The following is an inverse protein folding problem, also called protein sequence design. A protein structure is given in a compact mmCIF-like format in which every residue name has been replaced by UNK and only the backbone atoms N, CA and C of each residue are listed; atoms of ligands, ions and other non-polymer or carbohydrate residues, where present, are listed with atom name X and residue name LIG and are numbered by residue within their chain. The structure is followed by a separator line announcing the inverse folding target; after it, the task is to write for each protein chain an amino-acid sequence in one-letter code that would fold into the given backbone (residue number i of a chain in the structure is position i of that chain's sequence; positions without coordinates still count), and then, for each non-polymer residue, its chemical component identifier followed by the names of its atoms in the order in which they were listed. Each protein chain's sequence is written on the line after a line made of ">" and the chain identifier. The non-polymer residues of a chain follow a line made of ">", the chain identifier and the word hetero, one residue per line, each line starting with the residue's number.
data_IF_642187435703
#
_entry.id   IF_642187435703
#
_cell.length_a   1.000
_cell.length_b   1.000
_cell.length_c   1.000
_cell.angle_alpha   90.00
_cell.angle_beta   90.00
_cell.angle_gamma   90.00
#
_symmetry.space_group_name_H-M   'P 1'
#
loop_
_entity.id
_entity.type
_entity.pdbx_description
1 polymer ?
#
# COMPACT_ATOMS: atom_id res chain seq x y z
N UNK A 1 13.06 -3.38 -16.48
CA UNK A 1 13.60 -4.73 -15.88
C UNK A 1 14.10 -5.22 -17.07
N UNK A 2 13.61 -4.93 -18.51
CA UNK A 2 14.28 -5.69 -19.98
C UNK A 2 14.71 -4.25 -19.94
N UNK A 3 16.23 -4.90 -20.12
CA UNK A 3 17.05 -3.97 -21.11
C UNK A 3 16.64 -3.14 -22.48
N UNK A 4 16.92 -2.25 -23.07
CA UNK A 4 16.39 -1.59 -24.36
C UNK A 4 17.37 -2.42 -24.86
N UNK A 5 17.11 -3.00 -26.28
CA UNK A 5 17.70 -3.33 -27.31
C UNK A 5 19.15 -2.77 -28.09
N UNK A 6 20.49 -2.88 -27.89
CA UNK A 6 21.50 -1.94 -28.75
C UNK A 6 21.25 -1.20 -29.72
N UNK A 7 21.56 0.01 -29.76
CA UNK A 7 21.27 0.39 -30.88
C UNK A 7 22.58 0.07 -32.13
N UNK A 8 23.45 -0.13 -31.39
CA UNK A 8 24.90 -0.34 -32.31
C UNK A 8 24.95 -1.96 -32.08
N UNK A 9 25.42 -2.86 -33.87
CA UNK A 9 25.99 -3.88 -34.01
C UNK A 9 26.47 -4.52 -33.33
N UNK A 10 27.78 -3.73 -32.50
CA UNK A 10 28.77 -4.57 -32.02
C UNK A 10 28.90 -5.93 -31.15
N UNK A 11 29.84 -6.29 -31.36
CA UNK A 11 29.84 -7.77 -30.69
C UNK A 11 29.83 -7.87 -29.09
N UNK A 12 30.30 -6.45 -28.59
CA UNK A 12 30.21 -6.45 -27.38
C UNK A 12 29.05 -5.54 -26.77
N UNK A 13 28.70 -4.57 -27.74
CA UNK A 13 27.21 -4.25 -27.13
C UNK A 13 25.62 -5.28 -26.91
N UNK A 14 26.18 -6.66 -28.12
CA UNK A 14 25.46 -7.41 -27.68
C UNK A 14 25.60 -8.27 -26.76
N UNK A 15 26.71 -8.73 -26.29
CA UNK A 15 27.33 -9.59 -24.51
C UNK A 15 26.39 -8.87 -24.04
N UNK A 16 26.97 -7.26 -23.84
CA UNK A 16 26.54 -6.37 -22.35
C UNK A 16 25.09 -7.00 -22.34
N UNK A 17 24.27 -6.94 -23.50
CA UNK A 17 22.73 -6.58 -23.41
C UNK A 17 22.36 -7.91 -22.77
N UNK A 18 23.06 -9.26 -23.58
CA UNK A 18 22.61 -11.05 -23.13
C UNK A 18 23.05 -10.73 -21.77
N UNK A 19 24.22 -10.01 -21.48
CA UNK A 19 24.45 -9.97 -19.94
C UNK A 19 23.51 -9.38 -19.10
N UNK A 20 23.00 -8.20 -19.21
CA UNK A 20 21.91 -7.30 -18.18
C UNK A 20 20.50 -8.25 -18.55
N UNK A 21 19.95 -8.87 -19.79
CA UNK A 21 18.76 -9.83 -19.55
C UNK A 21 19.19 -11.40 -19.18
N UNK A 22 20.21 -11.81 -18.41
CA UNK A 22 20.63 -12.72 -18.04
C UNK A 22 20.47 -12.35 -16.43
N UNK A 23 20.81 -11.17 -16.16
CA UNK A 23 20.78 -10.88 -14.67
C UNK A 23 19.50 -10.73 -14.04
N UNK A 24 18.56 -9.53 -15.61
CA UNK A 24 17.28 -9.84 -14.80
C UNK A 24 16.41 -11.25 -14.85
N UNK A 25 16.64 -12.12 -15.95
CA UNK A 25 16.58 -13.44 -16.03
C UNK A 25 16.37 -14.02 -14.43
N UNK A 26 17.66 -14.11 -13.95
CA UNK A 26 17.72 -14.59 -12.66
C UNK A 26 17.32 -14.14 -11.42
N UNK A 27 16.86 -12.46 -11.43
CA UNK A 27 16.38 -12.05 -10.26
C UNK A 27 15.17 -12.14 -10.44
N UNK A 28 14.43 -12.39 -11.71
CA UNK A 28 12.59 -12.56 -11.77
C UNK A 28 12.78 -14.11 -11.25
N UNK A 29 13.94 -15.00 -11.53
CA UNK A 29 13.49 -16.27 -10.95
C UNK A 29 13.58 -16.63 -9.65
N UNK A 30 14.70 -15.84 -9.02
CA UNK A 30 14.83 -15.77 -7.93
C UNK A 30 13.87 -15.50 -6.94
N UNK A 31 13.34 -13.68 -7.57
CA UNK A 31 11.84 -13.21 -6.80
C UNK A 31 10.23 -14.30 -6.73
N UNK A 32 10.65 -15.17 -7.38
CA UNK A 32 9.53 -16.10 -7.85
C UNK A 32 9.90 -17.22 -6.76
N UNK A 33 10.83 -17.54 -6.98
CA UNK A 33 11.10 -18.67 -6.04
C UNK A 33 10.74 -18.19 -4.26
N UNK A 34 11.93 -16.99 -4.23
CA UNK A 34 10.96 -16.23 -2.61
C UNK A 34 9.49 -16.61 -2.65
N UNK A 35 8.98 -15.56 -3.84
CA UNK A 35 7.29 -15.77 -3.23
C UNK A 35 6.51 -17.71 -3.17
N UNK A 36 6.67 -18.30 -3.81
CA UNK A 36 6.61 -19.54 -3.66
C UNK A 36 6.93 -20.04 -2.28
N UNK A 37 7.99 -19.84 -1.84
CA UNK A 37 8.78 -20.41 -0.66
C UNK A 37 7.76 -19.57 0.58
N UNK A 38 7.42 -18.36 0.91
CA UNK A 38 6.90 -17.78 1.31
C UNK A 38 5.24 -18.22 1.57
N UNK A 39 4.40 -18.43 -0.01
CA UNK A 39 3.46 -19.18 -0.03
C UNK A 39 3.25 -20.73 1.13
N UNK A 40 4.36 -21.01 0.57
CA UNK A 40 4.02 -22.65 1.21
C UNK A 40 4.17 -22.56 2.56
N UNK A 41 4.96 -21.71 3.08
CA UNK A 41 5.05 -21.60 4.48
C UNK A 41 3.91 -20.69 5.26
N UNK A 42 3.19 -19.74 4.08
CA UNK A 42 2.15 -19.43 4.74
C UNK A 42 0.94 -20.16 4.86
N UNK A 43 0.97 -20.92 3.87
CA UNK A 43 -0.09 -22.83 3.55
C UNK A 43 0.15 -23.34 4.95
N UNK A 44 1.45 -23.88 5.40
CA UNK A 44 1.81 -24.84 6.55
C UNK A 44 1.15 -23.73 7.46
N UNK A 45 1.42 -22.49 7.91
CA UNK A 45 0.89 -21.81 8.69
C UNK A 45 -0.38 -22.19 9.28
N UNK A 46 -1.65 -22.91 8.23
CA UNK A 46 -3.04 -22.78 8.07
C UNK A 46 -3.05 -24.29 8.26
N UNK A 47 -1.99 -25.27 7.39
CA UNK A 47 -2.52 -26.66 7.31
C UNK A 47 -2.26 -27.18 8.91
N UNK A 48 -2.53 -28.40 8.97
CA UNK A 48 -2.64 -29.45 9.92
C UNK A 48 -1.01 -30.13 10.11
N UNK A 49 0.31 -29.74 9.47
CA UNK A 49 1.08 -29.92 9.54
C UNK A 49 1.83 -29.49 10.27
N UNK A 50 3.09 -30.11 11.38
CA UNK A 50 3.96 -29.69 12.50
C UNK A 50 3.20 -29.78 13.59
N UNK A 51 4.16 -29.78 14.53
CA UNK A 51 3.70 -28.98 15.99
C UNK A 51 3.24 -27.47 15.87
N UNK A 52 2.78 -27.31 16.62
CA UNK A 52 1.61 -26.05 16.61
C UNK A 52 2.73 -24.78 17.03
N UNK A 53 3.80 -25.06 17.70
CA UNK A 53 4.85 -23.78 18.42
C UNK A 53 5.88 -23.67 16.93
N UNK A 54 6.07 -24.90 16.58
CA UNK A 54 7.14 -25.02 15.11
C UNK A 54 6.16 -24.50 14.12
N UNK A 55 4.76 -24.32 13.40
CA UNK A 55 4.06 -23.49 13.04
C UNK A 55 3.41 -21.95 13.05
N UNK A 56 3.64 -21.86 14.26
CA UNK A 56 3.23 -20.16 14.18
C UNK A 56 5.05 -19.76 13.99
N UNK A 57 5.93 -19.94 14.71
CA UNK A 57 7.68 -19.40 14.57
C UNK A 57 7.62 -19.34 12.91
N UNK A 58 6.87 -20.63 12.02
CA UNK A 58 7.37 -20.70 10.04
C UNK A 58 6.71 -19.80 10.06
N UNK A 59 5.68 -19.23 10.40
CA UNK A 59 4.40 -18.91 9.99
C UNK A 59 4.61 -17.06 10.31
N UNK A 60 5.26 -16.25 11.31
CA UNK A 60 5.68 -15.71 11.17
C UNK A 60 6.85 -14.69 10.95
N UNK A 61 8.22 -15.68 10.74
CA UNK A 61 9.53 -15.65 10.09
C UNK A 61 9.16 -16.06 8.79
N UNK A 62 8.30 -15.96 7.62
CA UNK A 62 8.07 -16.40 6.84
C UNK A 62 9.38 -15.12 5.95
N UNK A 63 8.92 -13.98 5.66
CA UNK A 63 9.63 -13.28 4.90
C UNK A 63 10.97 -13.61 5.13
N UNK A 64 11.68 -12.88 6.90
CA UNK A 64 12.88 -13.01 6.79
C UNK A 64 13.42 -14.38 6.33
N UNK A 65 12.70 -16.00 6.85
CA UNK A 65 13.72 -16.85 6.61
C UNK A 65 13.60 -17.01 4.66
N UNK A 66 12.75 -16.48 4.15
CA UNK A 66 12.70 -16.41 2.57
C UNK A 66 13.86 -15.32 1.97
N UNK A 67 14.16 -14.42 3.06
CA UNK A 67 15.18 -13.39 2.36
C UNK A 67 16.81 -14.33 2.64
N UNK A 68 16.62 -14.97 3.95
CA UNK A 68 17.68 -15.61 4.02
C UNK A 68 18.20 -16.85 3.29
N UNK A 69 16.90 -17.77 2.88
CA UNK A 69 17.00 -18.56 1.36
C UNK A 69 17.48 -17.98 0.21
N UNK A 70 17.28 -16.76 -0.44
CA UNK A 70 17.45 -16.11 -1.68
C UNK A 70 18.93 -16.01 -1.42
N UNK A 71 18.80 -15.44 -0.48
CA UNK A 71 20.62 -14.77 -0.07
C UNK A 71 21.57 -16.08 -0.73
N UNK A 72 21.11 -16.86 0.21
CA UNK A 72 21.64 -18.30 -0.38
C UNK A 72 21.63 -18.98 -1.22
N UNK A 73 21.20 -18.98 -1.72
CA UNK A 73 20.68 -19.83 -3.55
C UNK A 73 21.48 -19.04 -4.40
N UNK A 74 21.49 -17.26 -4.30
CA UNK A 74 22.24 -16.15 -5.05
C UNK A 74 23.96 -16.58 -4.85
N UNK A 75 24.09 -16.70 -3.52
CA UNK A 75 25.23 -17.22 -3.39
C UNK A 75 26.23 -18.16 -4.06
N UNK A 76 25.30 -19.59 -3.29
CA UNK A 76 25.69 -20.83 -4.12
C UNK A 76 25.70 -21.22 -5.49
N UNK A 77 24.45 -20.37 -6.18
CA UNK A 77 24.09 -21.03 -7.54
C UNK A 77 24.79 -19.99 -8.69
N UNK A 78 24.64 -19.02 -8.17
CA UNK A 78 24.23 -17.38 -8.95
C UNK A 78 25.46 -16.28 -8.73
N UNK A 79 26.22 -16.91 -8.38
CA UNK A 79 27.43 -16.36 -8.10
C UNK A 79 28.02 -15.48 -9.14
N UNK A 80 28.12 -16.15 -10.67
CA UNK A 80 28.66 -15.47 -11.64
C UNK A 80 28.03 -14.20 -12.31
N UNK A 81 26.92 -14.06 -11.82
CA UNK A 81 25.76 -13.42 -12.32
C UNK A 81 25.78 -11.81 -11.77
N UNK A 82 26.57 -11.74 -10.75
CA UNK A 82 26.33 -10.42 -9.83
C UNK A 82 25.27 -9.46 -9.78
N UNK A 83 24.71 -10.07 -9.09
CA UNK A 83 22.63 -9.50 -8.95
C UNK A 83 23.37 -8.19 -8.12
N UNK A 84 22.04 -7.14 -8.50
CA UNK A 84 22.27 -6.17 -8.03
C UNK A 84 21.59 -6.42 -6.25
N UNK A 85 22.55 -5.39 -5.67
CA UNK A 85 22.10 -5.63 -4.25
C UNK A 85 21.58 -4.49 -3.30
N UNK A 86 20.98 -4.76 -2.32
CA UNK A 86 20.23 -3.03 -1.96
C UNK A 86 21.64 -2.45 -1.29
N UNK A 87 21.59 -1.11 -1.95
CA UNK A 87 22.93 0.08 -2.08
C UNK A 87 22.33 0.74 -0.99
N UNK A 88 23.53 1.00 0.17
CA UNK A 88 22.95 1.78 1.44
C UNK A 88 24.36 2.39 1.46
N UNK A 89 24.16 3.48 1.57
CA UNK A 89 25.62 4.54 1.69
C UNK A 89 26.11 4.24 3.33
N UNK A 90 27.60 4.24 2.76
CA UNK A 90 28.28 3.68 3.40
C UNK A 90 28.17 5.04 5.24
N UNK A 91 28.21 4.67 5.63
CA UNK A 91 28.28 5.04 7.43
C UNK A 91 29.49 6.76 7.09
N UNK A 92 29.94 6.36 6.61
CA UNK A 92 31.75 7.45 6.80
C UNK A 92 31.13 8.67 4.87
N UNK A 93 30.04 8.14 4.69
CA UNK A 93 29.47 9.50 3.19
C UNK A 93 28.23 9.94 3.83
N UNK A 94 27.55 9.69 5.34
CA UNK A 94 26.58 10.21 6.14
C UNK A 94 26.81 11.88 6.24
N UNK A 95 26.92 12.72 5.88
CA UNK A 95 27.23 13.98 6.56
C UNK A 95 26.22 15.02 7.58
N UNK A 96 26.01 14.78 8.56
CA UNK A 96 25.23 15.19 10.03
C UNK A 96 24.81 16.51 9.18
N UNK A 97 25.52 17.74 8.72
CA UNK A 97 25.35 18.56 8.33
C UNK A 97 23.69 18.47 7.33
N UNK A 98 23.56 17.62 6.18
CA UNK A 98 22.70 17.35 5.23
C UNK A 98 21.37 16.76 5.92
N UNK A 99 21.62 16.37 7.65
CA UNK A 99 20.23 16.17 8.28
C UNK A 99 19.03 17.53 8.19
N UNK A 100 19.63 18.40 8.67
CA UNK A 100 19.11 19.83 8.30
C UNK A 100 19.14 20.46 7.62
N UNK A 101 18.68 20.66 6.46
CA UNK A 101 19.09 21.80 5.39
C UNK A 101 18.25 23.16 5.13
N UNK A 102 18.35 23.66 6.34
CA UNK A 102 17.48 25.15 6.61
C UNK A 102 17.05 25.65 5.07
N UNK A 103 16.03 26.12 4.63
CA UNK A 103 15.37 27.14 3.17
C UNK A 103 16.67 28.48 4.03
N UNK A 104 17.63 28.90 3.40
CA UNK A 104 18.18 29.72 2.95
C UNK A 104 17.21 31.26 2.60
N UNK A 105 16.72 31.88 3.60
CA UNK A 105 16.05 33.09 3.89
C UNK A 105 16.38 33.90 3.38
N UNK A 106 17.58 33.72 2.63
CA UNK A 106 18.64 35.56 2.05
C UNK A 106 18.32 35.19 0.64
N UNK A 107 17.51 34.01 -0.13
CA UNK A 107 17.38 33.40 -1.58
C UNK A 107 16.19 32.78 -1.74
N UNK A 108 15.42 33.26 -1.03
CA UNK A 108 13.92 32.98 -1.50
C UNK A 108 13.32 34.04 -2.36
N UNK A 109 13.79 35.12 -3.00
CA UNK A 109 13.48 35.59 -4.09
C UNK A 109 14.13 35.64 -5.38
N UNK A 110 14.91 34.42 -5.15
CA UNK A 110 15.94 34.43 -6.48
C UNK A 110 15.37 33.35 -7.03
N UNK A 111 14.01 33.21 -7.71
CA UNK A 111 13.45 33.07 -9.18
C UNK A 111 14.23 32.95 -10.27
N UNK A 112 15.11 31.82 -10.41
CA UNK A 112 16.10 31.92 -11.50
C UNK A 112 15.42 31.44 -13.17
N UNK A 113 14.86 32.96 -13.50
CA UNK A 113 13.95 33.34 -14.86
C UNK A 113 12.51 33.22 -14.50
N UNK A 114 11.86 32.52 -13.68
CA UNK A 114 9.83 32.57 -13.80
C UNK A 114 9.53 34.18 -13.48
N UNK A 115 8.67 33.93 -13.48
CA UNK A 115 7.26 34.77 -12.58
C UNK A 115 6.97 34.41 -11.28
N UNK A 116 7.27 35.65 -9.98
CA UNK A 116 7.23 34.80 -8.63
C UNK A 116 5.52 34.53 -8.37
N UNK A 117 4.75 35.20 -9.39
CA UNK A 117 3.28 35.09 -9.10
C UNK A 117 2.90 34.00 -9.76
N UNK A 118 3.41 33.28 -10.54
CA UNK A 118 3.92 31.61 -11.24
C UNK A 118 4.05 30.24 -10.46
N UNK A 119 5.30 30.98 -9.96
CA UNK A 119 5.76 30.04 -8.65
C UNK A 119 5.00 29.66 -7.20
N UNK A 120 4.27 30.86 -7.17
CA UNK A 120 3.69 30.45 -5.87
C UNK A 120 1.74 30.24 -5.99
N UNK A 121 1.66 30.20 -7.08
CA UNK A 121 0.03 29.95 -7.66
C UNK A 121 0.41 28.23 -7.92
N UNK A 122 1.94 27.97 -8.97
CA UNK A 122 2.16 26.41 -9.34
C UNK A 122 2.19 25.71 -7.33
N UNK A 123 3.10 26.40 -6.80
CA UNK A 123 2.64 26.02 -5.24
C UNK A 123 1.64 25.76 -4.48
N UNK A 124 1.10 26.51 -4.42
CA UNK A 124 -0.45 26.48 -3.54
C UNK A 124 -1.59 25.29 -4.65
N UNK A 125 -1.27 25.42 -5.69
CA UNK A 125 -2.13 24.13 -6.34
C UNK A 125 -1.50 22.66 -6.17
N UNK A 126 -0.06 22.69 -6.07
CA UNK A 126 0.56 21.67 -5.82
C UNK A 126 0.52 21.35 -4.31
N UNK A 127 0.25 22.38 -3.42
CA UNK A 127 0.07 21.60 -2.22
C UNK A 127 -1.62 21.45 -1.99
N UNK A 128 -2.43 22.06 -2.23
CA UNK A 128 -3.93 21.62 -2.24
C UNK A 128 -3.90 20.04 -3.07
N UNK A 129 -3.24 19.58 -4.15
CA UNK A 129 -3.16 18.37 -4.44
C UNK A 129 -2.80 17.21 -3.80
N UNK A 130 -1.49 17.72 -2.80
CA UNK A 130 -0.63 17.38 -1.93
C UNK A 130 -1.64 16.98 -0.68
N UNK A 131 -2.36 17.40 -0.81
CA UNK A 131 -3.31 17.27 0.84
C UNK A 131 -4.27 16.88 0.64
N UNK A 132 -4.92 16.61 -0.78
CA UNK A 132 -6.24 16.06 -1.30
C UNK A 132 -5.87 14.24 -0.99
N UNK A 133 -4.17 14.05 -1.33
CA UNK A 133 -3.85 12.69 -1.55
C UNK A 133 -3.39 11.98 0.05
N UNK A 134 -2.70 12.75 0.48
CA UNK A 134 -2.41 12.31 2.07
C UNK A 134 -3.49 12.26 2.75
N UNK A 135 -4.85 13.36 2.49
CA UNK A 135 -5.98 12.89 3.15
C UNK A 135 -6.84 11.50 3.00
N UNK A 136 -7.02 11.40 1.65
CA UNK A 136 -7.26 10.06 1.18
C UNK A 136 -6.33 9.07 1.38
N UNK A 137 -5.32 9.10 1.46
CA UNK A 137 -4.34 8.19 1.84
C UNK A 137 -4.45 7.55 3.20
N UNK A 138 -4.25 8.78 4.80
CA UNK A 138 -5.14 8.67 5.65
C UNK A 138 -6.22 8.18 5.93
N UNK A 139 -7.34 8.74 5.11
CA UNK A 139 -8.38 8.02 5.59
C UNK A 139 -8.94 6.23 5.07
N UNK A 140 -7.77 6.02 3.86
CA UNK A 140 -8.27 4.47 3.46
C UNK A 140 -6.79 3.93 5.10
N UNK A 141 -6.02 4.09 5.08
CA UNK A 141 -5.43 3.50 6.25
C UNK A 141 -6.10 3.21 7.73
N UNK A 142 -6.62 4.10 8.48
CA UNK A 142 -7.41 3.87 9.45
C UNK A 142 -8.58 3.44 9.09
N UNK A 143 -9.29 3.64 7.82
CA UNK A 143 -10.49 2.27 7.77
C UNK A 143 -9.72 1.15 7.64
N UNK A 144 -8.85 0.51 7.59
CA UNK A 144 -7.81 -0.93 7.12
C UNK A 144 -7.97 -1.12 8.44
N UNK A 145 -7.12 -0.25 9.52
CA UNK A 145 -7.07 -0.65 10.91
C UNK A 145 -7.65 -0.94 11.44
N UNK A 146 -9.02 -0.41 11.59
CA UNK A 146 -10.62 -0.67 12.25
C UNK A 146 -11.21 -1.93 11.29
N UNK A 147 -10.84 -2.40 10.56
CA UNK A 147 -11.60 -3.58 9.51
C UNK A 147 -11.56 -5.01 10.86
N UNK A 148 -10.50 -4.79 11.32
CA UNK A 148 -9.98 -6.65 12.12
C UNK A 148 -10.21 -6.17 13.48
N UNK A 149 -11.63 -5.83 13.84
CA UNK A 149 -11.86 -5.78 15.61
C UNK A 149 -11.07 -5.18 16.20
N UNK A 150 -10.59 -3.91 15.79
CA UNK A 150 -9.89 -2.96 16.84
C UNK A 150 -10.76 -2.44 18.23
N UNK A 151 -10.18 -2.60 19.47
CA UNK A 151 -11.00 -2.34 20.53
C UNK A 151 -10.96 -0.95 21.07
N UNK A 152 -9.69 -0.10 20.32
CA UNK A 152 -9.52 1.38 20.86
C UNK A 152 -10.40 1.90 19.60
N UNK A 153 -10.59 2.85 19.71
CA UNK A 153 -10.92 4.35 18.60
C UNK A 153 -9.99 4.78 17.90
N UNK A 154 -9.96 4.90 16.39
CA UNK A 154 -9.52 5.65 15.90
C UNK A 154 -9.53 6.84 15.81
N UNK A 155 -8.37 8.11 15.86
CA UNK A 155 -8.74 9.32 17.04
C UNK A 155 -7.80 9.77 14.95
N UNK A 156 -8.75 9.24 14.20
CA UNK A 156 -8.82 10.13 12.56
C UNK A 156 -7.95 11.55 12.84
N UNK A 157 -8.61 12.37 13.45
CA UNK A 157 -8.07 13.90 13.39
C UNK A 157 -7.19 14.14 13.58
N UNK A 158 -6.33 13.45 14.96
CA UNK A 158 -5.00 13.56 15.43
C UNK A 158 -3.52 12.92 13.86
N UNK A 159 -4.14 11.83 13.31
CA UNK A 159 -3.42 11.66 12.57
C UNK A 159 -3.16 12.74 10.99
N UNK A 160 -4.84 13.23 10.59
CA UNK A 160 -4.62 14.60 10.05
C UNK A 160 -4.03 15.77 10.08
N UNK A 161 -3.76 16.24 11.72
CA UNK A 161 -2.87 16.82 12.45
C UNK A 161 -1.66 16.57 12.00
N UNK A 162 -1.06 15.44 12.18
CA UNK A 162 0.10 15.28 12.11
C UNK A 162 0.41 15.27 10.79
N UNK A 163 -0.25 14.48 10.13
CA UNK A 163 0.14 14.33 8.58
C UNK A 163 0.44 15.65 7.45
N UNK A 164 -0.77 16.60 7.98
CA UNK A 164 -1.33 17.91 6.81
C UNK A 164 -0.75 18.76 7.39
N UNK A 165 -0.11 19.19 8.90
CA UNK A 165 0.23 20.22 9.31
C UNK A 165 1.65 19.93 10.11
N UNK A 166 1.98 19.00 10.52
CA UNK A 166 3.29 18.87 11.04
C UNK A 166 4.41 18.19 10.29
N UNK A 167 3.86 16.96 9.72
CA UNK A 167 5.08 16.48 8.97
C UNK A 167 5.55 17.11 7.77
N UNK A 168 4.72 17.90 6.90
CA UNK A 168 4.93 19.23 6.01
C UNK A 168 5.63 19.86 6.70
N UNK A 169 5.24 20.50 7.02
CA UNK A 169 6.16 21.46 8.18
C UNK A 169 7.85 21.81 9.09
N UNK A 170 7.64 20.15 9.02
CA UNK A 170 9.19 19.57 9.20
C UNK A 170 9.82 19.65 8.23
N UNK A 171 9.46 19.02 7.23
CA UNK A 171 9.88 18.54 6.06
C UNK A 171 10.62 19.74 4.93
N UNK A 172 9.31 20.85 5.14
CA UNK A 172 10.00 22.12 4.55
C UNK A 172 10.85 22.91 5.28
N UNK A 173 10.80 22.70 6.26
CA UNK A 173 12.08 23.32 7.71
C UNK A 173 13.44 22.63 7.36
N UNK A 174 13.34 21.39 7.12
CA UNK A 174 14.65 20.50 7.16
C UNK A 174 14.96 20.22 5.83
N UNK A 175 14.33 20.30 4.62
CA UNK A 175 14.69 19.63 3.60
C UNK A 175 14.48 18.39 3.39
N UNK A 176 13.29 17.49 4.24
CA UNK A 176 12.90 16.05 4.01
C UNK A 176 12.10 16.00 3.23
N UNK A 177 11.70 14.51 3.01
CA UNK A 177 10.86 14.46 1.69
C UNK A 177 9.44 14.39 2.63
N UNK A 178 8.37 14.88 1.99
CA UNK A 178 7.28 14.66 2.60
C UNK A 178 6.93 12.98 2.56
N UNK A 179 6.55 12.85 3.64
CA UNK A 179 5.89 11.49 4.35
C UNK A 179 4.46 11.03 4.46
N UNK A 180 4.04 10.16 3.99
CA UNK A 180 2.46 9.56 4.01
C UNK A 180 2.23 8.59 4.80
N UNK A 181 1.22 7.77 5.05
CA UNK A 181 1.11 6.63 5.30
C UNK A 181 1.05 5.43 4.47
N UNK A 182 1.67 4.17 4.53
CA UNK A 182 1.55 3.84 3.25
C UNK A 182 0.53 2.46 3.33
N UNK A 183 -0.29 2.17 2.62
CA UNK A 183 -0.95 1.09 2.70
C UNK A 183 -0.97 -0.57 2.67
N UNK A 184 -0.16 -1.01 2.00
CA UNK A 184 0.36 -1.92 2.25
C UNK A 184 1.09 -2.46 3.42
N UNK A 185 1.63 -1.50 3.46
CA UNK A 185 2.39 -1.63 4.93
C UNK A 185 1.73 -1.53 6.66
N UNK A 186 1.03 -0.74 6.36
CA UNK A 186 -0.40 -0.40 7.02
C UNK A 186 -0.85 -2.18 7.74
N UNK A 187 -1.17 -2.36 6.23
CA UNK A 187 -1.80 -3.60 6.23
C UNK A 187 -1.09 -5.25 6.89
N UNK A 188 -0.11 -5.23 5.84
CA UNK A 188 0.92 -6.19 6.35
C UNK A 188 1.16 -6.23 7.81
N UNK A 189 1.35 -4.96 8.29
CA UNK A 189 1.55 -4.67 9.98
C UNK A 189 0.51 -5.09 10.77
N UNK A 190 -0.63 -4.86 10.46
CA UNK A 190 -2.00 -5.31 10.87
C UNK A 190 -1.96 -6.73 11.03
N UNK A 191 -1.98 -7.36 9.42
CA UNK A 191 -2.19 -8.80 9.52
C UNK A 191 -1.09 -9.55 10.55
N UNK A 192 0.15 -9.37 10.57
CA UNK A 192 0.91 -9.90 11.41
C UNK A 192 0.49 -9.69 13.15
N UNK A 193 -0.55 -8.62 13.66
CA UNK A 193 -1.41 -8.44 14.63
C UNK A 193 -2.26 -9.31 15.08
N UNK A 194 -2.71 -9.62 14.00
CA UNK A 194 -4.56 -9.77 14.26
C UNK A 194 -4.16 -11.36 14.61
N UNK A 195 -4.94 -11.80 15.77
CA UNK A 195 -5.15 -12.99 16.32
C UNK A 195 -6.33 -14.09 15.60
N UNK A 196 -6.35 -14.69 14.78
CA UNK A 196 -6.90 -15.72 14.36
C UNK A 196 -7.32 -16.69 15.34
N UNK A 197 -8.36 -17.32 15.10
CA UNK A 197 -9.39 -18.43 15.66
C UNK A 197 -8.25 -19.18 15.85
N UNK A 198 -7.81 -20.13 16.88
CA UNK A 198 -7.49 -21.44 16.83
C UNK A 198 -7.83 -22.98 16.63
N UNK A 199 -9.27 -22.91 17.04
CA UNK A 199 -9.73 -24.37 16.79
C UNK A 199 -11.60 -23.66 16.22
N UNK A 200 -11.29 -23.50 15.18
CA UNK A 200 -12.58 -23.37 14.07
C UNK A 200 -13.22 -24.76 13.98
N UNK A 201 -14.41 -24.74 13.99
CA UNK A 201 -15.03 -26.58 13.46
C UNK A 201 -14.47 -26.99 12.52
N UNK A 202 -14.32 -28.04 12.01
CA UNK A 202 -14.04 -28.59 11.03
C UNK A 202 -14.89 -28.58 9.92
N UNK A 203 -14.25 -28.12 8.90
CA UNK A 203 -14.23 -27.31 7.85
C UNK A 203 -14.90 -25.75 7.27
N UNK A 204 -14.77 -24.76 9.10
CA UNK A 204 -14.51 -23.88 8.70
C UNK A 204 -13.54 -22.85 8.69
N UNK A 205 -13.43 -21.71 7.67
CA UNK A 205 -12.19 -20.81 7.92
C UNK A 205 -11.54 -20.85 9.68
N UNK A 206 -10.07 -20.18 9.75
CA UNK A 206 -10.01 -19.62 10.67
C UNK A 206 -10.47 -18.23 10.62
N UNK A 207 -11.91 -17.72 12.09
CA UNK A 207 -11.92 -16.70 11.79
C UNK A 207 -11.03 -15.46 12.70
N UNK A 208 -11.04 -14.38 12.42
CA UNK A 208 -10.55 -13.14 12.86
C UNK A 208 -11.58 -12.77 14.52
N UNK A 209 -10.52 -13.03 15.73
CA UNK A 209 -10.99 -12.90 16.96
C UNK A 209 -10.72 -11.86 17.73
N UNK A 210 -9.78 -11.07 16.96
CA UNK A 210 -9.46 -9.79 17.88
C UNK A 210 -8.18 -9.06 17.08
N UNK A 211 -7.33 -7.73 17.19
CA UNK A 211 -6.55 -7.27 16.98
C UNK A 211 -5.28 -7.30 18.32
N UNK A 212 -4.63 -7.52 17.89
CA UNK A 212 -3.23 -6.70 18.82
C UNK A 212 -2.47 -5.46 18.90
N UNK A 213 -2.72 -4.49 19.83
CA UNK A 213 -2.21 -2.68 19.44
C UNK A 213 -1.51 -2.49 20.22
N UNK A 214 -0.23 -2.15 19.28
CA UNK A 214 1.14 -1.83 20.39
C UNK A 214 1.66 -1.03 19.67
N UNK A 215 2.25 0.03 20.78
CA UNK A 215 2.66 1.00 19.77
C UNK A 215 4.58 1.10 19.66
N UNK A 216 4.71 -0.14 20.12
CA UNK A 216 6.50 0.05 20.32
C UNK A 216 7.16 -0.96 19.14
N UNK A 217 6.02 -1.90 18.57
CA UNK A 217 6.75 -2.10 16.91
C UNK A 217 6.82 -1.00 16.26
N UNK A 218 6.62 -0.18 16.15
CA UNK A 218 6.43 0.72 14.98
C UNK A 218 7.67 1.78 15.40
N UNK A 219 8.07 1.99 17.19
CA UNK A 219 9.07 2.53 17.10
C UNK A 219 10.80 1.71 17.02
N UNK A 220 9.86 0.60 17.53
CA UNK A 220 11.67 -0.52 17.31
C UNK A 220 11.60 -0.68 15.45
N UNK A 221 11.05 -0.47 14.59
CA UNK A 221 10.76 -0.44 13.14
C UNK A 221 11.45 0.62 12.83
N UNK A 222 11.03 1.68 13.53
CA UNK A 222 11.96 3.45 13.30
C UNK A 222 13.35 3.63 13.61
N UNK A 223 13.84 2.54 14.83
CA UNK A 223 15.27 2.69 15.49
C UNK A 223 16.23 1.44 14.30
N UNK A 224 15.05 0.40 13.93
CA UNK A 224 16.31 -0.32 13.22
C UNK A 224 16.52 0.42 11.85
N UNK A 225 15.28 1.23 11.64
CA UNK A 225 15.41 2.06 10.43
C UNK A 225 17.00 2.87 10.55
N UNK A 226 17.09 3.68 11.58
CA UNK A 226 18.13 4.52 12.15
C UNK A 226 19.27 3.65 11.96
N UNK A 227 19.52 2.74 12.48
CA UNK A 227 20.25 1.95 12.80
C UNK A 227 20.98 0.71 11.29
N UNK A 228 20.23 1.46 10.49
CA UNK A 228 20.40 0.55 8.94
C UNK A 228 21.73 0.68 8.46
N UNK A 229 22.07 2.55 8.71
CA UNK A 229 23.21 3.15 8.07
C UNK A 229 24.69 2.49 8.76
N UNK A 230 24.35 1.63 10.05
CA UNK A 230 25.72 1.41 10.67
C UNK A 230 25.20 -0.17 10.30
N UNK A 231 24.51 -0.86 9.80
CA UNK A 231 24.53 -1.96 9.33
C UNK A 231 24.80 -2.40 7.73
N UNK A 232 24.93 -1.75 6.89
CA UNK A 232 24.81 -1.08 5.46
C UNK A 232 25.66 -2.39 5.17
N UNK A 233 26.81 -2.67 5.69
CA UNK A 233 27.56 -4.28 5.26
C UNK A 233 26.83 -5.52 5.41
N UNK A 234 26.22 -5.42 5.81
CA UNK A 234 25.27 -6.94 6.09
C UNK A 234 24.01 -6.63 5.34
N UNK A 235 23.77 -5.23 5.13
CA UNK A 235 22.13 -5.21 4.20
C UNK A 235 22.76 -5.50 3.12
N UNK A 236 23.77 -4.97 2.51
CA UNK A 236 24.10 -5.28 0.99
C UNK A 236 24.68 -6.48 0.48
N UNK A 237 24.45 -7.61 1.37
CA UNK A 237 24.76 -8.56 1.05
C UNK A 237 23.24 -9.33 0.03
N UNK A 238 22.06 -8.69 0.66
CA UNK A 238 20.64 -8.95 0.35
C UNK A 238 20.39 -8.80 -1.08
N UNK A 239 20.29 -9.39 -2.40
CA UNK A 239 19.87 -9.02 -3.58
C UNK A 239 18.89 -8.78 -3.39
N UNK A 240 18.33 -7.87 -4.23
CA UNK A 240 17.56 -7.04 -4.94
C UNK A 240 16.15 -8.09 -5.22
N UNK A 241 16.05 -8.98 -6.06
CA UNK A 241 15.76 -10.69 -6.07
C UNK A 241 14.81 -10.39 -4.73
N UNK A 242 15.56 -10.86 -3.91
CA UNK A 242 14.36 -11.12 -2.70
C UNK A 242 13.55 -10.12 -2.21
N UNK A 243 13.95 -8.86 -1.97
CA UNK A 243 13.48 -7.70 -1.75
C UNK A 243 11.72 -7.69 -3.10
N UNK A 244 11.87 -8.13 -4.20
CA UNK A 244 11.11 -7.99 -4.80
C UNK A 244 9.93 -9.34 -5.04
N UNK A 245 10.58 -10.51 -4.90
CA UNK A 245 9.84 -11.70 -4.22
C UNK A 245 8.94 -11.23 -2.84
N UNK A 246 9.43 -11.06 -1.87
CA UNK A 246 8.79 -9.77 -1.00
C UNK A 246 7.84 -9.23 -0.62
N UNK A 247 7.96 -8.01 -1.92
CA UNK A 247 7.07 -7.27 -2.64
C UNK A 247 5.72 -8.18 -3.11
N UNK A 248 5.80 -8.67 -4.08
CA UNK A 248 5.10 -9.71 -4.73
C UNK A 248 4.32 -10.17 -3.60
N UNK A 249 4.90 -10.98 -2.91
CA UNK A 249 4.56 -11.60 -1.64
C UNK A 249 3.50 -11.46 -0.95
N UNK A 250 3.72 -9.78 -0.50
CA UNK A 250 3.10 -8.78 0.38
C UNK A 250 1.53 -8.58 -0.69
N UNK A 251 1.63 -8.37 -1.81
CA UNK A 251 1.26 -7.98 -2.95
C UNK A 251 -0.34 -8.61 -2.65
N UNK A 252 0.76 -10.37 -3.32
CA UNK A 252 -0.84 -11.55 -3.76
C UNK A 252 -1.26 -11.96 -2.05
N UNK A 253 -0.87 -11.17 -1.04
CA UNK A 253 -1.13 -11.49 0.26
C UNK A 253 -2.48 -10.91 0.53
N UNK A 254 -2.37 -9.60 0.52
CA UNK A 254 -2.82 -8.49 0.66
C UNK A 254 -4.39 -7.93 -0.33
N UNK A 255 -4.36 -8.46 -1.42
CA UNK A 255 -5.53 -9.06 -2.75
C UNK A 255 -6.65 -9.75 -1.59
N UNK A 256 -5.83 -11.44 -1.10
CA UNK A 256 -6.30 -12.30 -0.73
C UNK A 256 -7.68 -11.85 0.10
N UNK A 257 -7.84 -10.70 0.98
CA UNK A 257 -8.58 -10.92 1.75
C UNK A 257 -10.00 -9.24 1.44
N UNK A 258 -9.68 -8.60 0.25
CA UNK A 258 -10.54 -8.17 -0.46
C UNK A 258 -11.98 -8.41 -0.67
N UNK A 259 -12.92 -7.96 -0.42
CA UNK A 259 -14.31 -8.40 -0.51
C UNK A 259 -14.40 -8.79 -1.84
N UNK A 260 -13.64 -7.42 -3.19
CA UNK A 260 -13.71 -7.62 -4.55
C UNK A 260 -12.89 -8.65 -5.06
N UNK A 261 -12.03 -8.78 -4.43
CA UNK A 261 -11.37 -10.37 -4.86
C UNK A 261 -12.09 -11.59 -4.39
N UNK A 262 -12.74 -11.17 -3.67
CA UNK A 262 -13.51 -12.63 -3.22
C UNK A 262 -15.09 -12.79 -3.88
N UNK A 263 -15.75 -11.67 -4.25
CA UNK A 263 -16.85 -11.49 -4.97
C UNK A 263 -16.29 -12.06 -6.40
N UNK A 264 -15.66 -11.82 -7.23
CA UNK A 264 -14.99 -11.85 -8.55
C UNK A 264 -14.36 -13.46 -8.47
N UNK A 265 -13.54 -14.23 -7.45
CA UNK A 265 -13.49 -15.65 -7.44
C UNK A 265 -14.83 -16.30 -7.46
N UNK A 266 -15.84 -15.39 -6.77
CA UNK A 266 -17.15 -16.18 -5.93
C UNK A 266 -18.02 -16.09 -7.55
N UNK A 267 -17.72 -15.21 -8.37
CA UNK A 267 -18.78 -15.62 -9.49
C UNK A 267 -18.36 -16.67 -10.64
N UNK A 268 -16.78 -16.80 -10.41
CA UNK A 268 -16.10 -18.11 -11.12
C UNK A 268 -16.09 -19.34 -10.56
N UNK A 269 -17.05 -19.20 -8.98
CA UNK A 269 -17.47 -20.63 -8.49
C UNK A 269 -19.28 -20.93 -9.11
N UNK A 270 -19.15 -22.08 -9.03
CA UNK A 270 -20.55 -22.73 -8.79
C UNK A 270 -20.96 -22.52 -7.73
N UNK A 271 -22.79 -21.48 -7.40
CA UNK A 271 -23.70 -21.68 -6.48
C UNK A 271 -23.65 -22.06 -5.62
N UNK A 272 -23.57 -23.16 -5.93
CA UNK A 272 -23.42 -25.26 -4.65
C UNK A 272 -22.29 -24.36 -3.83
N UNK A 273 -20.48 -23.56 -4.46
CA UNK A 273 -20.10 -23.54 -3.17
C UNK A 273 -19.72 -22.48 -2.93
N UNK A 274 -20.67 -21.48 -3.02
CA UNK A 274 -20.70 -20.27 -2.43
C UNK A 274 -20.56 -20.15 -0.86
N UNK A 275 -19.55 -19.54 0.14
CA UNK A 275 -19.55 -19.66 1.07
C UNK A 275 -19.90 -18.32 1.64
N UNK A 276 -20.16 -18.68 3.61
CA UNK A 276 -20.90 -17.68 4.63
C UNK A 276 -20.50 -16.10 4.22
N UNK A 277 -19.20 -16.46 4.28
CA UNK A 277 -17.87 -15.88 4.58
C UNK A 277 -17.99 -14.84 3.83
N UNK A 278 -18.16 -15.09 2.14
CA UNK A 278 -17.96 -14.59 0.87
C UNK A 278 -18.53 -13.07 1.23
N UNK A 279 -19.83 -13.19 1.89
CA UNK A 279 -21.06 -12.17 1.68
C UNK A 279 -21.49 -12.01 0.16
N UNK A 280 -22.04 -13.15 0.14
CA UNK A 280 -22.58 -13.35 -1.21
C UNK A 280 -23.40 -14.41 -1.56
N UNK A 281 -23.67 -14.98 -0.03
CA UNK A 281 -25.29 -15.93 0.13
C UNK A 281 -26.19 -15.22 0.20
N UNK A 282 -27.33 -15.34 -0.81
CA UNK A 282 -28.69 -14.77 -0.59
C UNK A 282 -28.80 -13.29 -1.48
N UNK A 283 -27.82 -13.06 -2.13
CA UNK A 283 -27.82 -12.40 -3.50
C UNK A 283 -28.08 -13.28 -4.84
N UNK A 284 -29.09 -12.49 -5.73
CA UNK A 284 -28.70 -13.00 -7.27
C UNK A 284 -27.10 -12.48 -7.88
N UNK A 285 -26.99 -13.90 -8.72
CA UNK A 285 -25.74 -13.70 -8.97
C UNK A 285 -25.51 -12.52 -10.23
N UNK A 286 -26.71 -12.15 -11.32
CA UNK A 286 -26.96 -10.96 -12.17
C UNK A 286 -26.57 -9.38 -10.94
N UNK A 287 -26.76 -9.46 -9.82
CA UNK A 287 -26.68 -8.18 -9.27
C UNK A 287 -24.90 -7.98 -8.90
N UNK A 288 -24.59 -9.35 -8.10
CA UNK A 288 -22.83 -9.52 -7.53
C UNK A 288 -22.15 -9.04 -8.85
N UNK A 289 -22.68 -9.55 -10.25
CA UNK A 289 -21.87 -9.42 -11.23
C UNK A 289 -21.90 -8.21 -11.80
N UNK A 290 -23.03 -7.43 -12.02
CA UNK A 290 -22.78 -5.73 -11.82
C UNK A 290 -22.47 -5.11 -11.40
N UNK A 291 -22.10 -5.43 -9.93
CA UNK A 291 -21.49 -4.64 -8.98
C UNK A 291 -20.16 -4.88 -9.01
N UNK A 292 -19.60 -6.00 -9.15
CA UNK A 292 -18.21 -6.34 -9.79
C UNK A 292 -17.71 -5.72 -10.81
N UNK A 293 -18.01 -5.67 -11.82
CA UNK A 293 -18.44 -5.08 -13.57
C UNK A 293 -17.81 -3.59 -13.05
N UNK A 294 -18.96 -3.25 -12.44
CA UNK A 294 -18.62 -1.50 -12.17
C UNK A 294 -17.71 -0.91 -11.80
N UNK A 295 -17.18 -1.86 -10.28
CA UNK A 295 -15.39 -1.66 -9.31
C UNK A 295 -14.49 -2.29 -10.28
N UNK A 296 -14.41 -3.50 -10.97
CA UNK A 296 -13.37 -3.69 -12.08
C UNK A 296 -13.36 -2.49 -12.71
N UNK A 297 -14.01 -1.67 -13.61
CA UNK A 297 -14.22 -0.63 -14.34
C UNK A 297 -13.49 0.35 -14.02
N UNK A 298 -13.86 0.85 -12.22
CA UNK A 298 -12.95 1.55 -11.81
C UNK A 298 -11.68 1.53 -11.37
N UNK A 299 -11.43 0.73 -11.15
CA UNK A 299 -9.47 -0.43 -10.42
C UNK A 299 -9.49 -0.09 -11.83
N UNK A 300 -9.67 -0.56 -13.33
CA UNK A 300 -9.18 -0.53 -14.49
C UNK A 300 -8.59 0.91 -15.06
N UNK A 301 -9.48 1.79 -14.90
CA UNK A 301 -9.44 3.46 -14.93
C UNK A 301 -8.37 3.89 -14.04
N UNK A 302 -8.37 3.15 -12.93
CA UNK A 302 -6.89 3.82 -11.86
C UNK A 302 -5.59 3.09 -12.06
N UNK A 303 -5.46 1.97 -12.91
CA UNK A 303 -4.28 1.22 -13.41
C UNK A 303 -3.92 1.69 -14.69
N UNK A 304 -4.73 1.86 -15.26
CA UNK A 304 -4.55 2.61 -16.93
C UNK A 304 -4.22 4.05 -16.74
N UNK A 305 -4.52 4.93 -15.48
CA UNK A 305 -3.93 6.15 -15.37
C UNK A 305 -2.54 5.81 -14.37
N UNK A 306 -2.08 5.18 -13.46
CA UNK A 306 -1.12 4.76 -12.96
C UNK A 306 0.06 4.14 -13.72
N UNK A 307 -0.24 3.51 -15.10
CA UNK A 307 0.85 2.90 -15.74
C UNK A 307 0.94 4.65 -16.90
N UNK A 308 -0.13 5.16 -16.99
CA UNK A 308 0.28 6.39 -18.00
C UNK A 308 1.18 7.42 -16.80
N UNK A 309 1.20 7.30 -15.67
CA UNK A 309 1.63 8.58 -15.24
C UNK A 309 3.39 8.10 -14.96
N UNK A 310 3.51 7.00 -15.30
CA UNK A 310 4.61 6.67 -15.03
C UNK A 310 5.89 7.31 -16.44
N UNK A 311 5.01 7.36 -17.56
CA UNK A 311 5.50 8.11 -18.45
C UNK A 311 5.78 9.59 -18.24
N UNK A 312 7.04 10.59 -18.22
CA UNK A 312 7.07 11.60 -18.03
C UNK A 312 6.70 12.61 -18.42
N UNK A 313 6.37 12.54 -20.06
CA UNK A 313 5.49 13.66 -20.08
C UNK A 313 3.95 13.43 -19.46
N UNK A 314 3.63 12.76 -18.39
CA UNK A 314 2.34 12.47 -18.01
C UNK A 314 2.08 12.53 -16.51
N UNK A 315 3.47 12.96 -15.97
CA UNK A 315 3.75 12.67 -14.03
C UNK A 315 2.52 13.11 -13.27
N UNK A 316 1.88 14.55 -14.11
CA UNK A 316 0.55 14.83 -13.02
C UNK A 316 -0.05 14.57 -12.70
N UNK A 317 -0.81 13.25 -13.66
CA UNK A 317 -1.62 12.17 -14.09
C UNK A 317 -1.66 11.71 -12.59
N UNK A 318 -0.96 11.63 -11.85
CA UNK A 318 -0.71 10.77 -10.73
C UNK A 318 -1.53 11.84 -9.61
N UNK A 319 -1.44 12.80 -9.62
CA UNK A 319 -2.49 13.58 -9.01
C UNK A 319 -3.88 13.68 -9.15
N UNK A 320 -4.48 13.23 -9.71
CA UNK A 320 -5.65 12.56 -10.01
C UNK A 320 -6.97 11.65 -9.25
N UNK A 321 -5.49 10.27 -9.03
CA UNK A 321 -6.08 9.03 -8.43
C UNK A 321 -6.76 9.01 -7.05
N UNK A 322 -6.49 10.08 -6.27
CA UNK A 322 -7.84 10.25 -5.25
C UNK A 322 -9.03 10.95 -5.68
N UNK A 323 -9.14 11.78 -6.15
CA UNK A 323 -10.34 12.44 -7.06
C UNK A 323 -11.29 11.54 -7.44
N UNK A 324 -10.27 10.64 -8.04
CA UNK A 324 -11.21 9.21 -9.05
C UNK A 324 -11.96 8.22 -7.88
N UNK A 325 -11.35 8.10 -6.75
CA UNK A 325 -12.03 7.52 -5.47
C UNK A 325 -12.93 7.87 -4.90
N UNK A 326 -12.72 9.39 -4.83
CA UNK A 326 -13.71 10.35 -4.32
C UNK A 326 -15.09 10.43 -4.89
N UNK A 327 -14.99 10.94 -5.96
CA UNK A 327 -16.03 10.58 -7.33
C UNK A 327 -16.80 9.18 -7.00
N UNK A 328 -16.18 8.29 -7.25
CA UNK A 328 -16.43 6.72 -7.08
C UNK A 328 -17.14 6.70 -5.38
N UNK A 329 -16.76 7.40 -4.62
CA UNK A 329 -17.31 7.04 -3.35
C UNK A 329 -18.67 7.89 -3.51
N UNK A 330 -18.98 8.94 -3.86
CA UNK A 330 -19.94 9.55 -4.17
C UNK A 330 -21.32 9.36 -4.91
N UNK A 331 -20.76 8.43 -6.33
CA UNK A 331 -21.43 8.07 -7.50
C UNK A 331 -22.00 6.69 -6.32
N UNK A 332 -21.36 6.06 -5.42
CA UNK A 332 -21.99 4.64 -4.56
C UNK A 332 -23.16 5.19 -3.59
N UNK A 333 -22.96 6.22 -3.17
CA UNK A 333 -23.16 6.80 -2.17
C UNK A 333 -24.97 7.58 -2.73
N UNK A 334 -24.74 8.11 -3.61
CA UNK A 334 -25.96 9.20 -4.16
C UNK A 334 -26.40 8.58 -5.34
N UNK A 335 -25.84 8.08 -6.26
CA UNK A 335 -26.19 7.43 -7.30
C UNK A 335 -26.85 6.30 -7.67
N UNK A 336 -26.13 4.81 -6.71
CA UNK A 336 -25.83 3.53 -6.95
C UNK A 336 -27.32 3.25 -5.74
N UNK A 337 -28.02 3.91 -4.81
CA UNK A 337 -29.60 4.04 -4.38
C UNK A 337 -30.30 4.27 -4.93
N UNK A 338 -30.34 5.07 -5.78
CA UNK A 338 -31.55 5.62 -6.81
C UNK A 338 -31.72 4.56 -7.51
N UNK A 339 -31.14 3.69 -8.00
CA UNK A 339 -31.18 2.75 -8.94
C UNK A 339 -32.23 1.69 -7.99
N UNK A 340 -33.57 1.72 -8.34
CA UNK A 340 -34.31 0.62 -7.42
C UNK A 340 -34.13 -1.00 -7.71
N UNK A 341 -33.19 -1.67 -8.86
CA UNK A 341 -32.93 -2.75 -9.21
C UNK A 341 -32.33 -3.17 -8.22
N UNK A 342 -31.11 -2.11 -8.01
CA UNK A 342 -29.51 -2.32 -6.94
C UNK A 342 -29.35 -2.09 -5.73
N UNK A 343 -30.48 -1.17 -4.88
CA UNK A 343 -30.82 -0.17 -4.13
C UNK A 343 -31.04 -1.24 -2.65
N UNK A 344 -32.09 -2.50 -2.97
CA UNK A 344 -32.43 -3.38 -2.18
C UNK A 344 -30.95 -4.10 -1.83
N UNK A 345 -30.33 -4.16 -2.42
CA UNK A 345 -29.19 -5.36 -2.35
C UNK A 345 -27.82 -4.49 -1.66
N UNK A 346 -27.88 -3.73 -1.67
CA UNK A 346 -26.64 -2.67 -1.46
C UNK A 346 -26.48 -2.51 0.26
N UNK A 347 -27.32 -2.41 1.20
CA UNK A 347 -27.32 -3.00 2.39
C UNK A 347 -26.54 -3.65 2.66
N UNK A 348 -27.00 -4.94 2.36
CA UNK A 348 -26.50 -6.32 2.56
C UNK A 348 -24.97 -6.59 1.83
N UNK A 349 -24.59 -5.86 0.59
CA UNK A 349 -22.65 -5.79 0.28
C UNK A 349 -21.85 -4.22 0.69
N UNK A 350 -22.56 -3.77 1.86
CA UNK A 350 -21.86 -2.54 2.34
C UNK A 350 -21.31 -2.96 3.92
N UNK A 351 -21.24 -4.40 4.40
CA UNK A 351 -20.87 -3.96 5.86
C UNK A 351 -19.37 -3.38 6.09
N UNK A 352 -18.70 -3.01 5.21
CA UNK A 352 -17.41 -2.26 5.24
C UNK A 352 -17.62 -0.74 4.74
N UNK A 353 -18.23 -0.25 4.22
CA UNK A 353 -18.24 1.39 4.32
C UNK A 353 -19.00 1.92 4.90
N UNK A 354 -20.59 0.96 5.85
CA UNK A 354 -20.77 1.73 6.68
C UNK A 354 -20.47 1.90 8.35
N UNK A 355 -18.88 1.52 8.00
CA UNK A 355 -17.65 1.49 9.11
C UNK A 355 -17.59 3.09 8.18
N UNK A 356 -16.74 3.83 6.88
CA UNK A 356 -16.71 4.81 6.66
C UNK A 356 -17.58 6.15 6.97
N UNK A 357 -19.26 5.63 7.20
CA UNK A 357 -20.22 6.59 7.02
C UNK A 357 -20.91 6.11 8.25
N UNK A 358 -20.65 5.08 9.11
CA UNK A 358 -20.79 4.70 10.44
C UNK A 358 -20.37 5.85 11.46
N UNK A 359 -18.91 5.91 11.30
CA UNK A 359 -18.07 6.89 11.89
C UNK A 359 -19.04 8.81 11.86
N UNK A 360 -19.54 8.66 10.67
CA UNK A 360 -20.36 9.76 10.16
C UNK A 360 -21.72 9.69 11.41
N UNK A 361 -22.58 8.75 11.23
CA UNK A 361 -23.83 8.72 12.05
C UNK A 361 -23.42 8.34 13.28
N UNK A 362 -22.32 7.54 13.87
CA UNK A 362 -22.09 6.76 15.34
C UNK A 362 -21.72 8.11 16.18
N UNK A 363 -20.99 9.33 15.32
CA UNK A 363 -20.85 10.68 16.22
C UNK A 363 -22.63 11.02 15.95
N UNK A 364 -23.23 11.45 17.21
CA UNK A 364 -24.25 12.19 17.43
C UNK A 364 -24.70 13.63 17.33
N UNK A 365 -23.19 13.96 15.98
CA UNK A 365 -22.46 15.51 15.89
C UNK A 365 -22.43 15.75 14.21
N UNK A 366 -23.85 15.49 14.07
CA UNK A 366 -24.32 16.31 12.58
C UNK A 366 -23.23 18.12 12.18
N UNK A 367 -22.84 18.34 13.19
CA UNK A 367 -21.51 19.41 13.32
C UNK A 367 -20.50 18.74 12.49
N UNK A 368 -20.30 17.55 12.80
CA UNK A 368 -18.78 17.79 12.05
C UNK A 368 -19.11 17.04 10.36
N UNK A 369 -20.12 17.11 9.82
CA UNK A 369 -20.34 16.72 8.65
C UNK A 369 -20.84 18.77 8.18
N UNK A 370 -21.13 19.04 8.77
CA UNK A 370 -21.37 20.62 9.32
C UNK A 370 -19.82 20.99 8.93
N UNK A 371 -18.69 20.81 9.71
CA UNK A 371 -17.05 21.40 9.37
C UNK A 371 -16.75 20.53 8.20
N UNK A 372 -17.19 19.54 7.70
CA UNK A 372 -16.32 19.16 6.25
C UNK A 372 -17.27 20.05 5.37
N UNK A 373 -18.29 20.24 5.19
CA UNK A 373 -18.97 21.19 4.59
C UNK A 373 -18.71 22.71 5.14
N UNK A 374 -18.07 22.77 5.80
CA UNK A 374 -17.72 24.44 6.05
C UNK A 374 -16.40 24.43 5.94
N UNK A 375 -15.47 23.47 5.81
CA UNK A 375 -14.02 23.31 5.74
C UNK A 375 -14.04 23.50 3.67
N UNK A 376 -15.64 23.13 3.09
CA UNK A 376 -15.55 23.19 1.54
C UNK A 376 -16.25 24.43 1.93
N UNK A 377 -16.48 25.55 2.56
CA UNK A 377 -17.64 26.62 2.40
C UNK A 377 -17.12 27.67 2.91
N UNK A 378 -16.07 27.70 3.78
CA UNK A 378 -15.12 28.61 4.43
C UNK A 378 -13.88 28.84 3.33
N UNK A 379 -13.14 27.73 3.10
CA UNK A 379 -11.86 28.09 1.77
C UNK A 379 -12.31 29.11 0.24
N UNK A 380 -13.66 29.39 0.65
CA UNK A 380 -13.51 30.69 -0.82
C UNK A 380 -13.84 32.03 -0.46
N UNK A 381 -13.57 32.28 0.90
CA UNK A 381 -13.26 33.40 1.46
C UNK A 381 -12.19 33.52 2.60
N UNK A 382 -11.47 34.39 2.28
CA UNK A 382 -9.82 34.67 3.02
C UNK A 382 -8.79 34.33 2.08
N UNK A 383 -8.27 35.01 1.83
CA UNK A 383 -6.82 35.13 1.24
C UNK A 383 -6.55 34.67 -0.48
#
# INVERSE_FOLDING_TARGET
>A
MIPAKPVDNTPISRMAYYQKLAVAGVTLFLAFIMLQFCLILAQLKRGNYFRRNIRKLLGALNVPLGMLLITGLERIFFRGYNLPTVNIPPSNQVNASTWVNPPDFARLQDYSKAAPTLIHGTSIAIGVALAIIIFTEAALNGLTAMKNKAVKPNIFVMDLVLLQIIFPTISGITGWPFMSGTTVRTLSNLVALVKMDQSPAPGMPHKIVGTVEQRVSGVFVGILVALSIFLGSILSNIPLAALYGMFLYMGVMGLRDLTFVLRICSLMKRRKHWEDWECVRGLPSRHILVFSLIQAAVVLILVSLNIISDFTVANYVGLIFPIIILIYGLIREFALPKWEWLALYLHQVCSVILLLFGFIKYNRCIKCLYYLSLIFNQYIIVI
#
